data_IF_559759071383
#
_entry.id   IF_559759071383
#
_cell.length_a   1.000
_cell.length_b   1.000
_cell.length_c   1.000
_cell.angle_alpha   90.00
_cell.angle_beta   90.00
_cell.angle_gamma   90.00
#
_symmetry.space_group_name_H-M   'P 1'
#
loop_
_entity.id
_entity.type
_entity.pdbx_description
1 polymer ?
#
# COMPACT_ATOMS: atom_id res chain seq x y z
N UNK A 1 -5.84 -6.99 -8.57
CA UNK A 1 -5.04 -5.53 -8.83
C UNK A 1 -3.93 -5.87 -9.59
N UNK A 2 -3.34 -5.31 -10.18
CA UNK A 2 -2.22 -5.55 -10.87
C UNK A 2 -1.05 -4.96 -9.76
N UNK A 3 -0.27 -5.85 -9.03
CA UNK A 3 0.63 -5.76 -7.99
C UNK A 3 1.99 -6.01 -8.47
N UNK A 4 2.33 -5.87 -10.11
CA UNK A 4 3.69 -6.43 -10.90
C UNK A 4 4.62 -5.43 -10.48
N UNK A 5 4.12 -4.12 -10.50
CA UNK A 5 4.76 -3.02 -10.75
C UNK A 5 5.35 -2.94 -9.11
N UNK A 6 4.52 -3.13 -8.02
CA UNK A 6 5.47 -3.20 -6.61
C UNK A 6 6.57 -4.15 -6.67
N UNK A 7 6.02 -5.90 -6.88
CA UNK A 7 7.13 -6.39 -6.95
C UNK A 7 8.44 -6.75 -7.41
N UNK A 8 8.58 -6.16 -8.90
CA UNK A 8 9.15 -5.50 -9.53
C UNK A 8 10.65 -4.56 -8.48
N UNK A 9 9.75 -3.38 -8.59
CA UNK A 9 10.55 -2.26 -7.05
C UNK A 9 11.06 -2.77 -6.32
N UNK A 10 10.21 -3.87 -5.81
CA UNK A 10 11.15 -4.91 -4.13
C UNK A 10 12.50 -5.24 -4.97
N UNK A 11 12.10 -6.10 -5.99
CA UNK A 11 13.22 -6.56 -6.79
C UNK A 11 14.87 -6.07 -6.52
N UNK A 12 14.17 -4.99 -7.73
CA UNK A 12 15.28 -3.86 -8.06
C UNK A 12 15.94 -3.08 -6.81
N UNK A 13 15.37 -3.13 -5.71
CA UNK A 13 15.93 -2.85 -4.57
C UNK A 13 16.58 -3.93 -3.86
N UNK A 14 16.27 -5.23 -3.73
CA UNK A 14 17.44 -6.44 -3.32
C UNK A 14 18.35 -6.22 -4.18
N UNK A 15 18.49 -6.15 -5.65
CA UNK A 15 19.43 -5.98 -6.18
C UNK A 15 20.37 -4.96 -6.15
N UNK A 16 19.74 -3.90 -6.04
CA UNK A 16 20.85 -2.78 -5.49
C UNK A 16 21.51 -2.76 -4.64
N UNK A 17 20.75 -3.08 -3.62
CA UNK A 17 21.46 -4.10 -2.13
C UNK A 17 22.21 -4.83 -2.32
N UNK A 18 22.42 -5.96 -2.70
CA UNK A 18 23.05 -6.82 -2.94
C UNK A 18 24.58 -6.24 -3.83
N UNK A 19 24.38 -5.57 -4.91
CA UNK A 19 25.53 -4.59 -5.29
C UNK A 19 26.50 -4.24 -4.47
N UNK A 20 26.17 -3.90 -3.28
CA UNK A 20 26.71 -3.53 -2.19
C UNK A 20 27.10 -1.58 -2.67
N UNK A 21 27.54 -1.43 -1.17
CA UNK A 21 27.66 0.46 -1.34
C UNK A 21 28.86 0.68 -1.97
N UNK A 22 28.87 0.13 -3.30
CA UNK A 22 29.81 0.68 -4.23
C UNK A 22 29.45 2.48 -4.21
N UNK A 23 30.63 3.66 -3.68
CA UNK A 23 30.53 4.55 -3.28
C UNK A 23 30.84 5.59 -4.52
N UNK A 24 30.12 5.61 -5.90
CA UNK A 24 30.30 5.83 -6.90
C UNK A 24 29.15 6.62 -7.49
N UNK A 25 29.32 8.15 -8.25
CA UNK A 25 28.41 8.78 -8.47
C UNK A 25 27.46 7.92 -9.60
N UNK A 26 27.46 6.64 -10.03
CA UNK A 26 26.83 6.13 -10.78
C UNK A 26 25.57 4.95 -10.05
N UNK A 27 26.28 4.66 -9.17
CA UNK A 27 25.26 4.71 -7.96
C UNK A 27 24.36 4.83 -7.27
N UNK A 28 24.67 5.63 -6.93
CA UNK A 28 24.31 7.29 -6.77
C UNK A 28 22.97 7.31 -7.24
N UNK A 29 23.30 8.04 -8.54
CA UNK A 29 22.36 7.89 -9.19
C UNK A 29 21.15 7.43 -9.17
N UNK A 30 21.53 5.83 -9.94
CA UNK A 30 20.40 4.56 -9.78
C UNK A 30 19.73 4.39 -8.17
N UNK A 31 20.12 4.50 -7.30
CA UNK A 31 19.34 4.70 -5.73
C UNK A 31 18.19 5.99 -6.02
N UNK A 32 18.85 7.06 -6.16
CA UNK A 32 18.22 8.13 -6.56
C UNK A 32 16.77 8.30 -7.42
N UNK A 33 17.03 7.45 -8.89
CA UNK A 33 16.16 7.01 -9.55
C UNK A 33 14.62 5.70 -9.15
N UNK A 34 15.46 5.23 -8.43
CA UNK A 34 14.49 3.57 -7.77
C UNK A 34 13.74 4.65 -6.23
N UNK A 35 14.55 5.47 -5.51
CA UNK A 35 14.05 6.36 -4.84
C UNK A 35 12.79 6.98 -4.76
N UNK A 36 13.32 7.83 -6.23
CA UNK A 36 11.73 8.46 -6.87
C UNK A 36 10.60 7.79 -7.55
N UNK A 37 10.94 6.72 -8.23
CA UNK A 37 10.05 5.64 -9.03
C UNK A 37 9.56 4.97 -7.63
N UNK A 38 9.68 4.79 -6.69
CA UNK A 38 9.14 4.14 -5.76
C UNK A 38 8.59 5.23 -4.69
N UNK A 39 8.95 6.27 -4.86
CA UNK A 39 7.70 7.31 -3.90
C UNK A 39 6.65 7.53 -4.66
N UNK A 40 6.45 7.73 -6.11
CA UNK A 40 5.63 7.81 -6.90
C UNK A 40 4.64 7.01 -6.76
N UNK A 41 4.99 5.58 -7.00
CA UNK A 41 4.20 4.24 -7.10
C UNK A 41 3.76 4.13 -5.87
N UNK A 42 4.38 4.87 -4.38
CA UNK A 42 3.65 4.84 -3.02
C UNK A 42 2.53 5.66 -2.79
N UNK A 43 2.35 7.10 -3.73
CA UNK A 43 1.26 8.01 -3.91
C UNK A 43 0.53 7.41 -4.37
N UNK A 44 0.38 7.01 -5.93
CA UNK A 44 -0.21 6.39 -6.49
C UNK A 44 -1.17 5.14 -5.48
N UNK A 45 -0.61 4.31 -5.51
CA UNK A 45 -1.53 3.22 -4.40
C UNK A 45 -2.12 3.56 -3.30
N UNK A 46 -1.75 5.00 -2.82
CA UNK A 46 -2.29 5.31 -1.13
C UNK A 46 -3.77 6.05 -1.60
N UNK A 47 -3.42 6.95 -2.95
CA UNK A 47 -4.43 7.23 -3.75
C UNK A 47 -6.07 6.22 -4.02
N UNK A 48 -5.27 5.20 -4.89
CA UNK A 48 -6.16 3.52 -4.71
C UNK A 48 -6.57 3.03 -3.79
N UNK A 49 -5.74 3.22 -2.66
CA UNK A 49 -5.96 2.18 -1.55
C UNK A 49 -7.61 3.05 -0.79
N UNK A 50 -7.54 4.74 -0.60
CA UNK A 50 -8.29 5.67 -0.07
C UNK A 50 -9.61 5.76 -1.28
N UNK A 51 -9.51 5.74 -2.24
CA UNK A 51 -10.53 5.28 -3.19
C UNK A 51 -11.82 3.97 -2.79
N UNK A 52 -10.75 2.67 -2.63
CA UNK A 52 -11.31 1.78 -3.12
C UNK A 52 -11.89 1.55 -1.72
N UNK A 53 -10.90 2.25 -0.32
CA UNK A 53 -11.87 1.69 0.98
C UNK A 53 -12.96 2.44 1.13
N UNK A 54 -13.25 3.98 0.80
CA UNK A 54 -14.12 4.73 0.75
C UNK A 54 -14.98 4.24 0.14
N UNK A 55 -15.62 3.52 -1.27
CA UNK A 55 -15.84 2.67 -2.31
C UNK A 55 -16.89 1.43 -1.41
N UNK A 56 -15.64 0.92 -0.61
CA UNK A 56 -15.84 -0.46 0.15
C UNK A 56 -17.29 -0.01 0.94
N UNK A 57 -16.57 1.24 1.95
CA UNK A 57 -16.95 1.64 3.48
C UNK A 57 -18.39 2.08 3.12
N UNK A 58 -18.80 2.81 1.49
CA UNK A 58 -20.20 3.29 1.08
C UNK A 58 -21.07 1.98 0.73
N UNK A 59 -20.00 1.15 0.40
CA UNK A 59 -20.85 -0.04 -0.19
C UNK A 59 -21.62 -1.07 0.80
N UNK A 60 -21.12 -1.02 2.36
CA UNK A 60 -21.16 -1.86 3.29
C UNK A 60 -22.38 -1.05 4.66
N UNK A 61 -22.27 0.43 4.13
CA UNK A 61 -23.44 1.14 4.63
C UNK A 61 -24.76 1.06 3.88
N UNK A 62 -24.77 0.97 2.58
CA UNK A 62 -25.81 0.12 1.60
C UNK A 62 -26.72 -0.40 2.03
N UNK A 63 -25.88 -1.83 2.45
CA UNK A 63 -26.21 -3.30 2.60
C UNK A 63 -26.25 -3.42 3.69
N UNK A 64 -26.08 -2.59 4.72
CA UNK A 64 -26.87 -2.77 5.81
C UNK A 64 -27.99 -2.31 5.84
N UNK A 65 -27.92 -0.74 5.05
CA UNK A 65 -29.84 -0.11 5.35
C UNK A 65 -30.90 -1.32 4.46
N UNK A 66 -30.44 -1.67 3.42
CA UNK A 66 -30.78 -3.26 2.88
C UNK A 66 -31.43 -4.02 3.43
N UNK A 67 -30.32 -4.67 4.14
CA UNK A 67 -30.70 -5.73 5.51
C UNK A 67 -31.39 -5.75 6.18
N UNK A 68 -31.42 -4.11 6.98
CA UNK A 68 -32.14 -3.52 7.81
C UNK A 68 -33.95 -3.48 7.62
N UNK A 69 -33.56 -3.52 6.25
CA UNK A 69 -34.97 -3.36 5.85
C UNK A 69 -36.05 -4.60 5.20
N UNK A 70 -35.11 -5.35 5.17
CA UNK A 70 -35.76 -6.65 4.78
C UNK A 70 -36.35 -7.31 5.72
N UNK A 71 -37.42 -7.98 5.56
CA UNK A 71 -38.87 -9.07 6.24
C UNK A 71 -38.97 -10.13 5.71
N UNK A 72 -39.21 -10.95 6.89
CA UNK A 72 -39.46 -12.23 6.87
C UNK A 72 -40.85 -12.60 6.31
N UNK A 73 -41.32 -13.74 5.95
CA UNK A 73 -42.93 -13.89 5.25
C UNK A 73 -43.72 -13.72 6.54
N UNK A 74 -43.59 -13.71 7.78
CA UNK A 74 -44.31 -12.87 8.55
C UNK A 74 -44.75 -11.40 8.73
N UNK A 75 -43.96 -10.28 7.55
CA UNK A 75 -43.99 -9.06 7.78
C UNK A 75 -43.07 -8.85 9.73
N UNK A 76 -42.45 -9.85 10.23
CA UNK A 76 -41.05 -8.86 10.98
C UNK A 76 -39.61 -8.94 10.07
N UNK A 77 -39.11 -8.18 11.12
CA UNK A 77 -37.49 -7.96 10.68
C UNK A 77 -36.81 -9.11 10.66
N UNK A 78 -36.30 -9.42 9.17
CA UNK A 78 -35.72 -10.70 9.34
C UNK A 78 -34.17 -10.88 10.12
N UNK A 79 -33.63 -9.64 9.61
CA UNK A 79 -32.10 -9.45 10.48
C UNK A 79 -32.52 -8.89 11.62
N UNK A 80 -31.98 -9.07 12.45
CA UNK A 80 -31.42 -7.93 13.69
C UNK A 80 -30.02 -7.30 13.14
N UNK A 81 -29.76 -6.53 13.79
CA UNK A 81 -28.63 -5.46 13.59
C UNK A 81 -27.18 -6.56 13.54
N UNK A 82 -27.26 -7.19 15.00
CA UNK A 82 -25.90 -8.16 14.97
C UNK A 82 -25.58 -9.24 14.14
N UNK A 83 -26.90 -9.72 13.75
CA UNK A 83 -27.07 -10.44 12.38
C UNK A 83 -26.58 -10.11 11.18
N UNK A 84 -27.33 -8.67 10.99
CA UNK A 84 -26.91 -7.98 9.11
C UNK A 84 -25.30 -7.44 9.19
N UNK A 85 -24.70 -6.98 10.64
CA UNK A 85 -23.02 -6.74 10.85
C UNK A 85 -22.43 -7.87 9.96
N UNK A 86 -22.84 -9.75 10.53
CA UNK A 86 -22.60 -10.53 10.63
C UNK A 86 -22.75 -11.21 8.49
N UNK A 87 -23.53 -11.01 7.90
CA UNK A 87 -23.75 -11.03 6.97
C UNK A 87 -22.38 -10.11 6.20
N UNK A 88 -22.09 -8.44 6.39
CA UNK A 88 -21.65 -7.92 5.70
C UNK A 88 -20.46 -8.04 6.11
N UNK A 89 -19.56 -8.78 7.05
CA UNK A 89 -18.39 -8.54 7.41
C UNK A 89 -18.13 -10.07 6.55
N UNK A 90 -18.81 -11.14 6.24
CA UNK A 90 -18.92 -12.14 5.32
C UNK A 90 -18.91 -11.91 3.96
N UNK A 91 -20.08 -10.75 3.48
CA UNK A 91 -20.09 -10.78 1.64
C UNK A 91 -19.20 -10.12 1.25
N UNK A 92 -18.34 -8.88 2.34
CA UNK A 92 -17.11 -8.05 2.14
C UNK A 92 -15.56 -8.57 2.77
N UNK A 93 -15.69 -9.80 3.11
CA UNK A 93 -14.47 -10.54 3.66
C UNK A 93 -13.08 -10.16 2.02
N UNK A 94 -13.67 -10.99 1.26
CA UNK A 94 -12.24 -10.72 0.17
C UNK A 94 -11.97 -9.02 0.19
N UNK A 95 -12.83 -8.14 -0.03
CA UNK A 95 -12.43 -7.23 -0.41
C UNK A 95 -11.73 -6.32 0.60
N UNK A 96 -12.10 -6.70 1.87
CA UNK A 96 -11.43 -6.32 2.97
C UNK A 96 -10.03 -6.69 3.19
N UNK A 97 -9.86 -8.21 2.76
CA UNK A 97 -8.54 -8.90 2.40
C UNK A 97 -7.98 -8.49 1.57
N UNK A 98 -8.28 -8.38 0.74
CA UNK A 98 -7.21 -7.41 -0.34
C UNK A 98 -7.13 -5.87 -0.06
N UNK A 99 -7.79 -5.13 0.59
CA UNK A 99 -7.34 -3.91 0.87
C UNK A 99 -6.51 -3.94 2.10
N UNK A 100 -6.35 -5.14 3.30
CA UNK A 100 -4.96 -5.14 4.00
C UNK A 100 -4.24 -5.65 3.14
N UNK A 101 -4.20 -6.12 2.69
CA UNK A 101 -2.80 -6.81 1.68
C UNK A 101 -2.32 -5.93 0.60
N UNK A 102 -3.19 -4.94 0.18
CA UNK A 102 -2.79 -3.92 -0.44
C UNK A 102 -1.81 -2.86 0.33
N UNK A 103 -2.59 -2.01 1.80
CA UNK A 103 -1.97 -1.59 2.59
C UNK A 103 -0.92 -1.90 3.01
N UNK A 104 -1.05 -3.11 3.15
CA UNK A 104 0.46 -4.21 3.98
C UNK A 104 2.10 -4.01 2.81
N UNK A 105 1.16 -3.99 1.26
CA UNK A 105 2.34 -3.46 0.10
C UNK A 105 2.69 -2.26 0.34
N UNK A 106 1.85 -1.41 0.85
CA UNK A 106 2.12 -0.09 0.74
C UNK A 106 3.15 0.48 1.42
N UNK A 107 2.81 0.08 3.04
CA UNK A 107 3.88 -0.25 4.15
C UNK A 107 5.46 -0.61 3.69
N UNK A 108 5.43 -1.79 2.95
CA UNK A 108 6.53 -2.39 2.76
C UNK A 108 7.39 -1.26 1.81
N UNK A 109 6.67 -1.04 0.78
CA UNK A 109 7.32 0.06 -0.07
C UNK A 109 7.59 0.94 0.41
N UNK A 110 6.60 1.71 1.59
CA UNK A 110 7.29 2.76 2.27
C UNK A 110 9.03 2.98 2.59
N UNK A 111 8.54 1.83 3.58
CA UNK A 111 10.15 1.25 4.94
C UNK A 111 11.28 1.29 3.06
N UNK A 112 10.93 0.55 2.56
CA UNK A 112 12.36 0.39 1.79
C UNK A 112 12.71 1.96 0.95
N UNK A 113 11.76 2.76 0.48
CA UNK A 113 12.16 3.89 0.37
C UNK A 113 12.56 4.53 0.98
N UNK A 114 12.42 4.67 2.74
CA UNK A 114 13.08 5.20 3.74
C UNK A 114 14.47 4.56 3.44
N UNK A 115 15.32 3.25 3.67
CA UNK A 115 15.85 3.01 3.83
C UNK A 115 16.98 3.34 2.46
N UNK A 116 16.30 3.33 1.50
CA UNK A 116 16.77 4.34 0.06
C UNK A 116 17.19 5.79 0.49
N UNK A 117 16.31 6.42 0.92
CA UNK A 117 16.91 8.35 1.21
C UNK A 117 17.62 8.17 2.38
N UNK A 118 17.72 7.15 3.42
CA UNK A 118 18.87 7.27 4.52
C UNK A 118 20.14 6.56 3.53
N UNK A 119 20.38 5.92 2.69
CA UNK A 119 21.29 5.46 1.95
C UNK A 119 21.57 6.76 1.21
N UNK A 120 21.06 7.70 0.57
CA UNK A 120 21.38 8.79 -0.91
C UNK A 120 22.01 9.75 0.42
N UNK A 121 21.30 10.08 1.66
CA UNK A 121 21.47 10.77 2.12
C UNK A 121 23.36 10.76 2.85
N UNK A 122 23.55 9.55 3.24
CA UNK A 122 25.12 9.11 3.81
C UNK A 122 26.04 9.40 2.35
N UNK A 123 25.62 8.79 1.29
CA UNK A 123 26.67 9.11 0.42
C UNK A 123 26.91 10.62 0.06
N UNK A 124 25.64 11.34 -0.11
CA UNK A 124 25.84 12.73 -0.34
C UNK A 124 27.17 13.67 0.79
N UNK A 125 26.86 13.02 1.98
CA UNK A 125 27.55 13.30 3.24
C UNK A 125 29.12 13.18 3.12
N UNK A 126 29.62 11.62 2.65
CA UNK A 126 30.49 11.37 2.27
C UNK A 126 31.48 12.03 0.65
N UNK A 127 30.56 12.58 -0.11
CA UNK A 127 30.99 12.90 -1.07
C UNK A 127 31.77 14.32 -0.83
N UNK A 128 30.39 15.27 0.13
CA UNK A 128 31.14 16.34 0.32
C UNK A 128 32.14 16.96 0.69
N UNK A 129 32.58 15.66 2.00
CA UNK A 129 33.68 15.79 2.39
C UNK A 129 34.70 15.52 1.57
N UNK A 130 35.07 14.68 0.68
CA UNK A 130 36.00 14.67 -0.04
C UNK A 130 35.96 15.77 -1.23
N UNK A 131 35.50 16.17 -1.36
CA UNK A 131 35.32 17.93 -2.31
C UNK A 131 35.58 18.76 -2.01
N UNK A 132 35.63 18.63 -0.05
CA UNK A 132 36.11 20.03 0.78
C UNK A 132 37.53 19.74 1.97
N UNK A 133 38.18 18.92 1.17
CA UNK A 133 39.94 18.61 1.40
C UNK A 133 40.56 19.49 0.64
#
# INVERSE_FOLDING_TARGET
>A
MDTTKIDALLQRHEILKLKGLQLGEQDLFNWVMLWEEMADCITELRSTYQEQKQANDTQKGKRMIELKAELDENNKKKYTESTAEAVIRQEFYQQDLDLSVLKTKIELLQNRTAVINEYINIVKMHLKKDFSM
#
